data_IF_102293011234
#
_entry.id   IF_102293011234
#
_cell.length_a   1.000
_cell.length_b   1.000
_cell.length_c   1.000
_cell.angle_alpha   90.00
_cell.angle_beta   90.00
_cell.angle_gamma   90.00
#
_symmetry.space_group_name_H-M   'P 1'
#
loop_
_entity.id
_entity.type
_entity.pdbx_description
1 polymer ?
#
# COMPACT_ATOMS: atom_id res chain seq x y z
N UNK A 1 -3.25 5.50 10.61
CA UNK A 1 -2.43 3.88 10.58
C UNK A 1 -1.63 4.15 12.42
N UNK A 2 -1.96 3.24 12.57
CA UNK A 2 -0.72 2.54 13.80
C UNK A 2 0.22 1.47 13.46
N UNK A 3 1.22 1.99 13.72
CA UNK A 3 2.67 0.77 13.45
C UNK A 3 2.78 -0.40 12.95
N UNK A 4 1.91 -1.14 13.59
CA UNK A 4 1.25 -2.29 13.70
C UNK A 4 0.71 -2.58 11.94
N UNK A 5 -0.10 -1.57 11.67
CA UNK A 5 -0.71 -1.85 10.44
C UNK A 5 -0.14 -1.33 9.01
N UNK A 6 1.45 -0.39 9.53
CA UNK A 6 1.87 -0.14 8.68
C UNK A 6 2.85 -1.27 8.65
N UNK A 7 3.33 -1.80 9.12
CA UNK A 7 4.11 -3.26 9.08
C UNK A 7 3.21 -3.93 8.50
N UNK A 8 1.80 -4.26 8.18
CA UNK A 8 1.05 -5.20 7.50
C UNK A 8 1.05 -4.79 6.17
N UNK A 9 0.77 -3.26 6.44
CA UNK A 9 0.76 -3.02 4.72
C UNK A 9 2.30 -3.00 3.58
N UNK A 10 3.36 -2.99 4.56
CA UNK A 10 4.74 -2.98 3.61
C UNK A 10 4.62 -4.51 3.57
N UNK A 11 4.09 -5.36 4.22
CA UNK A 11 4.59 -6.73 3.94
C UNK A 11 3.61 -7.33 2.68
N UNK A 12 2.23 -6.40 2.75
CA UNK A 12 1.43 -7.29 1.59
C UNK A 12 1.68 -6.28 0.04
N UNK A 13 1.95 -5.46 0.40
CA UNK A 13 2.63 -4.48 -0.89
C UNK A 13 3.81 -5.20 -1.06
N UNK A 14 4.71 -5.79 -0.40
CA UNK A 14 6.34 -6.09 -0.71
C UNK A 14 5.99 -7.65 -1.13
N UNK A 15 4.96 -8.22 -1.02
CA UNK A 15 4.55 -9.62 -1.67
C UNK A 15 4.33 -9.43 -3.08
N UNK A 16 3.81 -8.44 -3.89
CA UNK A 16 3.69 -8.03 -4.75
C UNK A 16 4.86 -7.25 -5.80
N UNK A 17 5.59 -7.04 -4.68
CA UNK A 17 7.18 -6.09 -5.42
C UNK A 17 7.01 -4.92 -5.13
N UNK A 18 5.86 -3.97 -4.34
CA UNK A 18 5.88 -2.89 -4.09
C UNK A 18 6.36 -2.43 -2.65
N UNK A 19 7.51 -2.44 -2.66
CA UNK A 19 8.16 -2.11 -1.46
C UNK A 19 8.30 -0.64 -0.60
N UNK A 20 7.63 -0.74 0.12
CA UNK A 20 7.42 0.56 1.26
C UNK A 20 8.84 0.83 2.55
N UNK A 21 8.91 2.32 2.82
CA UNK A 21 9.36 2.16 4.07
C UNK A 21 8.13 2.69 4.88
N UNK A 22 8.45 2.53 6.44
CA UNK A 22 7.21 3.32 7.44
C UNK A 22 7.26 4.61 7.13
N UNK A 23 7.95 5.38 6.98
CA UNK A 23 8.13 6.73 6.49
C UNK A 23 7.48 7.25 5.43
N UNK A 24 7.71 6.09 4.14
CA UNK A 24 6.72 6.40 3.33
C UNK A 24 5.53 6.09 3.47
N UNK A 25 4.75 5.27 4.00
CA UNK A 25 3.56 4.78 4.49
C UNK A 25 2.65 5.65 5.48
N UNK A 26 3.50 6.25 6.46
CA UNK A 26 3.30 7.52 7.15
C UNK A 26 3.12 8.84 6.51
N UNK A 27 3.95 9.03 5.17
CA UNK A 27 3.62 10.63 4.66
C UNK A 27 2.51 10.47 3.99
N UNK A 28 2.03 9.39 3.49
CA UNK A 28 1.18 9.28 2.32
C UNK A 28 -0.34 8.74 3.11
N UNK A 29 0.17 8.27 4.10
CA UNK A 29 -1.25 7.11 4.67
C UNK A 29 -1.57 6.96 6.44
N UNK A 30 -0.68 7.93 6.76
CA UNK A 30 -0.92 8.65 8.39
C UNK A 30 -2.37 8.35 8.62
N UNK A 31 -3.32 9.38 7.66
CA UNK A 31 -4.44 9.61 8.19
C UNK A 31 -5.23 8.65 7.81
N UNK A 32 -5.30 7.58 7.07
CA UNK A 32 -6.10 6.20 6.64
C UNK A 32 -6.23 5.04 6.99
N UNK A 33 -6.67 4.17 6.98
CA UNK A 33 -7.14 2.40 7.55
C UNK A 33 -5.84 1.73 6.90
N UNK A 34 -5.75 0.85 7.30
CA UNK A 34 -5.18 -0.44 6.49
C UNK A 34 -6.29 -0.67 5.33
N UNK A 35 -6.91 -0.64 6.02
CA UNK A 35 -7.83 -1.42 4.35
C UNK A 35 -7.92 -0.66 3.49
N UNK A 36 -8.18 0.97 3.31
CA UNK A 36 -8.45 1.84 2.40
C UNK A 36 -6.97 1.81 1.87
N UNK A 37 -6.19 1.95 2.52
CA UNK A 37 -4.46 2.10 1.46
C UNK A 37 -4.31 0.60 1.00
N UNK A 38 -4.03 -0.17 1.65
CA UNK A 38 -4.41 -1.90 0.44
C UNK A 38 -5.44 -1.57 -0.67
N UNK A 39 -6.57 -1.39 -0.57
CA UNK A 39 -7.33 -0.97 -1.41
C UNK A 39 -7.33 0.01 -2.32
N UNK A 40 -6.47 0.66 -2.24
CA UNK A 40 -5.25 2.23 -3.12
C UNK A 40 -4.67 1.72 -3.61
N UNK A 41 -3.88 1.21 -3.14
CA UNK A 41 -2.56 -0.06 -3.60
C UNK A 41 -3.21 -0.60 -5.08
N UNK A 42 -4.22 -1.91 -4.96
CA UNK A 42 -4.49 -2.85 -5.42
C UNK A 42 -5.04 -2.02 -6.74
N UNK A 43 -6.24 -0.98 -6.37
CA UNK A 43 -6.79 0.08 -7.77
C UNK A 43 -5.66 0.52 -8.65
N UNK A 44 -4.10 0.81 -8.49
CA UNK A 44 -3.17 1.47 -9.09
C UNK A 44 -2.76 -0.08 -9.58
N UNK A 45 -2.19 -1.09 -9.12
CA UNK A 45 -1.97 -2.25 -10.12
C UNK A 45 -2.76 -2.59 -10.92
N UNK A 46 -4.00 -2.64 -11.03
CA UNK A 46 -5.27 -3.19 -11.24
C UNK A 46 -4.81 -2.00 -12.36
N UNK A 47 -4.99 -0.86 -12.16
CA UNK A 47 -4.62 0.09 -13.54
C UNK A 47 -3.21 -0.01 -14.47
N UNK A 48 -2.21 -0.22 -13.75
CA UNK A 48 -0.93 -0.68 -14.39
C UNK A 48 -1.20 -1.69 -15.31
N UNK A 49 -2.10 -3.03 -14.63
CA UNK A 49 -2.58 -3.76 -15.57
C UNK A 49 -2.62 -3.55 -16.80
N UNK A 50 -4.09 -2.80 -16.64
CA UNK A 50 -5.25 -2.51 -18.00
C UNK A 50 -3.67 -1.44 -19.06
N UNK A 51 -3.07 -1.00 -18.59
CA UNK A 51 -2.30 -0.30 -19.42
C UNK A 51 -0.98 -0.93 -20.24
N UNK A 52 -1.20 -2.01 -19.77
CA UNK A 52 0.23 -3.48 -20.00
C UNK A 52 -0.57 -4.25 -20.91
N UNK A 53 -1.63 -4.07 -21.29
CA UNK A 53 -2.45 -5.24 -22.14
C UNK A 53 -3.16 -4.49 -23.25
#
# INVERSE_FOLDING_TARGET
MKDKEINNFIRETGKMGDIWTKEQVKDVYQNVSLEEALADRQRSYDKMKDMLD
#
